data_IF_335409532747
#
_entry.id   IF_335409532747
#
_cell.length_a   1.000
_cell.length_b   1.000
_cell.length_c   1.000
_cell.angle_alpha   90.00
_cell.angle_beta   90.00
_cell.angle_gamma   90.00
#
_symmetry.space_group_name_H-M   'P 1'
#
loop_
_entity.id
_entity.type
_entity.pdbx_description
1 polymer ?
#
# COMPACT_ATOMS: atom_id res chain seq x y z
N UNK A 1 53.17 22.45 37.47
CA UNK A 1 51.64 21.65 37.92
C UNK A 1 52.27 20.28 37.25
N UNK A 2 51.88 19.39 38.10
CA UNK A 2 52.56 17.71 37.81
C UNK A 2 51.14 17.13 37.26
N UNK A 3 51.28 17.18 36.18
CA UNK A 3 50.41 15.61 35.93
C UNK A 3 50.47 14.12 36.39
N UNK A 4 49.31 13.86 37.10
CA UNK A 4 49.69 12.75 37.99
C UNK A 4 49.06 11.29 37.42
N UNK A 5 50.25 10.97 36.45
CA UNK A 5 49.89 9.69 35.57
C UNK A 5 49.85 8.56 36.30
N UNK A 6 49.69 8.12 37.27
CA UNK A 6 49.81 7.04 38.01
C UNK A 6 48.47 6.37 38.71
N UNK A 7 47.66 7.34 38.14
CA UNK A 7 46.18 6.61 38.41
C UNK A 7 44.97 6.73 37.87
N UNK A 8 45.12 7.63 36.49
CA UNK A 8 44.27 7.63 35.28
C UNK A 8 45.11 8.06 34.48
N UNK A 9 45.39 7.53 33.25
CA UNK A 9 46.09 7.56 31.91
C UNK A 9 44.61 8.70 30.74
N UNK A 10 45.17 9.81 30.92
CA UNK A 10 44.08 10.74 30.35
C UNK A 10 44.38 10.46 28.91
N UNK A 11 45.09 10.51 27.93
CA UNK A 11 45.74 10.18 26.66
C UNK A 11 45.08 8.76 26.66
N UNK A 12 45.14 7.90 26.95
CA UNK A 12 44.36 6.38 26.68
C UNK A 12 42.76 6.63 26.89
N UNK A 13 42.40 7.62 27.86
CA UNK A 13 40.90 7.65 28.19
C UNK A 13 40.03 8.34 27.33
N UNK A 14 40.88 8.89 26.65
CA UNK A 14 40.63 10.06 25.59
C UNK A 14 40.70 9.37 24.04
N UNK A 15 41.76 8.38 23.72
CA UNK A 15 41.58 6.92 22.50
C UNK A 15 40.75 6.45 22.69
N UNK A 16 40.47 5.77 23.92
CA UNK A 16 39.00 4.93 24.10
C UNK A 16 37.81 4.97 23.91
N UNK A 17 37.86 6.94 24.28
CA UNK A 17 36.46 7.41 24.28
C UNK A 17 36.38 7.82 22.59
N UNK A 18 37.78 7.74 22.08
CA UNK A 18 37.43 8.37 20.39
C UNK A 18 36.81 6.90 19.64
N UNK A 19 37.62 6.10 20.16
CA UNK A 19 37.26 4.36 19.88
C UNK A 19 35.67 3.83 19.69
N UNK A 20 35.16 4.23 21.23
CA UNK A 20 33.75 3.84 21.39
C UNK A 20 33.04 4.87 20.39
N UNK A 21 33.33 6.12 20.37
CA UNK A 21 32.15 6.60 19.12
C UNK A 21 32.69 6.54 17.85
N UNK A 22 33.61 5.93 17.07
CA UNK A 22 34.29 5.31 16.15
C UNK A 22 33.26 4.19 15.88
N UNK A 23 33.15 3.07 16.70
CA UNK A 23 32.25 2.04 16.55
C UNK A 23 30.73 2.19 16.76
N UNK A 24 30.46 2.87 17.25
CA UNK A 24 29.20 3.50 17.36
C UNK A 24 28.52 3.99 15.88
N UNK A 25 29.88 4.54 15.60
CA UNK A 25 29.11 5.34 13.95
C UNK A 25 29.70 3.97 12.83
N UNK A 26 30.22 3.54 13.18
CA UNK A 26 30.17 2.04 12.16
C UNK A 26 29.18 1.06 12.37
N UNK A 27 28.95 1.08 13.78
CA UNK A 27 27.63 0.24 13.76
C UNK A 27 26.13 0.95 13.16
N UNK A 28 26.44 2.11 13.10
CA UNK A 28 24.68 2.59 12.46
C UNK A 28 25.05 2.92 11.11
N UNK A 29 26.19 2.70 10.56
CA UNK A 29 26.13 3.00 8.97
C UNK A 29 25.69 1.25 8.56
N UNK A 30 26.64 0.15 9.08
CA UNK A 30 26.46 -1.31 9.10
C UNK A 30 24.68 -1.61 9.31
N UNK A 31 24.45 -1.13 9.69
CA UNK A 31 22.59 -0.51 9.86
C UNK A 31 21.74 0.26 9.07
N UNK A 32 22.32 0.96 8.58
CA UNK A 32 21.45 1.85 7.32
C UNK A 32 21.64 0.96 5.46
N UNK A 33 22.92 0.45 5.88
CA UNK A 33 23.36 -0.43 4.60
C UNK A 33 22.36 -1.49 4.26
N UNK A 34 22.29 -2.48 5.77
CA UNK A 34 21.89 -3.55 6.06
C UNK A 34 20.30 -3.24 5.51
N UNK A 35 19.57 -2.54 6.00
CA UNK A 35 18.03 -1.63 6.21
C UNK A 35 18.58 -1.35 4.56
N UNK A 36 18.70 -1.19 3.81
CA UNK A 36 18.99 -0.09 2.89
C UNK A 36 17.79 1.25 2.93
N UNK A 37 18.04 1.60 4.05
CA UNK A 37 17.46 3.01 4.71
C UNK A 37 18.21 3.39 5.24
N UNK A 38 18.30 5.09 4.69
CA UNK A 38 18.76 6.18 5.22
C UNK A 38 18.52 6.99 7.00
N UNK A 39 17.15 5.88 7.20
CA UNK A 39 16.37 6.34 8.50
C UNK A 39 16.32 4.97 9.41
N UNK A 40 16.97 4.12 10.14
CA UNK A 40 16.73 3.01 11.02
C UNK A 40 16.47 3.38 12.14
N UNK A 41 16.47 4.73 13.21
CA UNK A 41 15.88 4.50 14.16
C UNK A 41 14.97 5.92 14.44
N UNK A 42 14.21 5.90 15.10
CA UNK A 42 12.94 6.86 15.42
C UNK A 42 13.52 8.00 15.79
N UNK A 43 15.03 7.92 16.91
CA UNK A 43 15.68 8.54 17.27
C UNK A 43 16.22 9.48 16.63
N UNK A 44 16.89 9.11 15.57
CA UNK A 44 17.64 9.85 14.62
C UNK A 44 16.84 11.28 13.88
N UNK A 45 15.90 10.75 13.19
CA UNK A 45 14.84 11.72 12.97
C UNK A 45 13.44 10.95 12.77
N UNK A 46 12.44 11.51 13.80
CA UNK A 46 11.47 11.43 13.67
C UNK A 46 10.13 11.92 12.69
N UNK A 47 10.46 13.19 12.66
CA UNK A 47 9.37 14.35 11.48
C UNK A 47 10.29 13.57 10.21
N UNK A 48 11.26 12.70 10.07
CA UNK A 48 11.38 12.18 8.41
C UNK A 48 10.94 10.74 8.32
N UNK A 49 11.17 10.19 9.47
CA UNK A 49 10.16 8.62 9.41
C UNK A 49 8.77 9.16 9.88
N UNK A 50 8.24 9.91 10.16
CA UNK A 50 6.29 9.46 10.41
C UNK A 50 5.55 10.28 8.93
N UNK A 51 6.52 11.38 7.88
CA UNK A 51 6.18 11.70 7.33
C UNK A 51 6.85 10.10 5.60
N UNK A 52 7.86 9.33 5.88
CA UNK A 52 7.95 8.05 5.05
C UNK A 52 7.37 7.21 5.45
N UNK A 53 6.75 6.92 7.16
CA UNK A 53 5.60 6.00 6.95
C UNK A 53 4.18 7.00 6.56
N UNK A 54 4.03 7.91 7.13
CA UNK A 54 2.96 7.94 6.39
C UNK A 54 2.90 7.74 4.79
N UNK A 55 3.31 7.99 3.92
CA UNK A 55 3.74 7.71 2.92
C UNK A 55 3.83 6.41 2.20
N UNK A 56 4.02 5.45 2.63
CA UNK A 56 4.15 3.98 2.69
C UNK A 56 2.97 3.24 3.51
N UNK A 57 1.87 4.41 4.20
CA UNK A 57 0.52 3.53 4.52
C UNK A 57 -0.19 4.45 3.22
N UNK A 58 0.28 5.79 2.81
CA UNK A 58 -0.92 5.94 1.71
C UNK A 58 -0.40 4.90 0.63
N UNK A 59 0.89 5.05 -0.14
CA UNK A 59 1.11 3.72 -1.29
C UNK A 59 0.46 2.58 -0.79
N UNK A 60 -0.23 1.81 0.05
CA UNK A 60 -0.74 0.71 0.51
C UNK A 60 -2.18 1.23 0.36
N UNK A 61 -2.57 1.99 0.74
CA UNK A 61 -3.92 2.12 0.76
C UNK A 61 -4.01 2.29 -0.71
N UNK A 62 -3.23 3.34 -1.92
CA UNK A 62 -3.42 3.44 -3.09
C UNK A 62 -3.92 2.13 -3.89
N UNK A 63 -2.58 1.44 -3.44
CA UNK A 63 -2.27 -0.23 -4.62
C UNK A 63 -4.31 -0.92 -3.93
N UNK A 64 -4.48 -1.03 -3.05
CA UNK A 64 -5.72 -1.33 -2.69
C UNK A 64 -6.66 -0.86 -3.05
N UNK A 65 -6.83 0.53 -3.69
CA UNK A 65 -7.99 1.35 -4.19
C UNK A 65 -8.04 1.34 -5.40
N UNK A 66 -6.67 1.03 -6.27
CA UNK A 66 -6.08 0.65 -7.46
C UNK A 66 -7.08 -0.75 -7.85
N UNK A 67 -6.86 -2.06 -6.98
CA UNK A 67 -7.16 -3.47 -7.07
C UNK A 67 -8.83 -3.03 -6.74
N UNK A 68 -9.41 -2.44 -6.15
CA UNK A 68 -10.95 -2.05 -5.84
C UNK A 68 -11.61 -1.60 -6.70
N UNK A 69 -10.74 -0.37 -7.42
CA UNK A 69 -11.70 0.09 -9.08
C UNK A 69 -11.70 -0.86 -9.71
N UNK A 70 -10.25 -1.62 -10.01
CA UNK A 70 -10.69 -3.02 -11.11
C UNK A 70 -11.58 -4.11 -11.01
N UNK A 71 -11.56 -4.25 -9.62
CA UNK A 71 -13.07 -5.14 -9.09
C UNK A 71 -14.37 -4.71 -9.47
N UNK A 72 -14.42 -2.94 -9.24
CA UNK A 72 -15.77 -2.39 -9.38
C UNK A 72 -16.01 -2.45 -10.95
N UNK A 73 -15.40 -1.92 -11.49
CA UNK A 73 -14.64 -2.61 -13.35
C UNK A 73 -15.49 -3.92 -13.26
N UNK A 74 -15.19 -4.86 -13.13
CA UNK A 74 -15.45 -6.12 -13.49
C UNK A 74 -16.89 -6.40 -13.15
N UNK A 75 -17.35 -5.55 -12.02
CA UNK A 75 -18.71 -6.03 -11.70
C UNK A 75 -19.52 -5.37 -12.52
N UNK A 76 -19.17 -3.92 -12.61
CA UNK A 76 -20.04 -3.25 -13.55
C UNK A 76 -20.44 -4.30 -14.97
N UNK A 77 -19.18 -4.89 -15.42
CA UNK A 77 -18.91 -5.72 -16.92
C UNK A 77 -19.94 -6.96 -16.42
N UNK A 78 -20.05 -7.09 -15.37
CA UNK A 78 -21.50 -8.20 -15.05
C UNK A 78 -23.09 -8.15 -14.73
N UNK A 79 -22.85 -6.55 -14.38
CA UNK A 79 -24.31 -5.95 -14.26
C UNK A 79 -24.51 -5.70 -15.92
N UNK A 80 -23.57 -5.33 -16.52
CA UNK A 80 -24.18 -4.87 -18.28
C UNK A 80 -24.50 -6.32 -19.11
N UNK A 81 -23.87 -7.17 -18.84
CA UNK A 81 -23.91 -8.80 -19.25
C UNK A 81 -25.35 -9.09 -18.61
N UNK A 82 -25.35 -8.79 -17.39
CA UNK A 82 -26.66 -9.60 -17.11
C UNK A 82 -28.04 -8.32 -17.26
N UNK A 83 -27.92 -6.98 -17.46
CA UNK A 83 -29.31 -6.30 -17.96
C UNK A 83 -29.28 -6.26 -19.72
N UNK A 84 -28.44 -6.85 -20.58
CA UNK A 84 -28.91 -7.30 -21.38
C UNK A 84 -29.34 -8.23 -21.49
N UNK A 85 -29.32 -9.25 -20.52
CA UNK A 85 -30.06 -10.94 -20.99
C UNK A 85 -31.16 -10.32 -20.32
N UNK A 86 -31.78 -9.69 -19.55
CA UNK A 86 -32.87 -9.13 -19.12
C UNK A 86 -33.74 -8.37 -20.18
N UNK A 87 -33.00 -7.30 -20.81
CA UNK A 87 -33.59 -7.08 -22.34
C UNK A 87 -33.70 -8.15 -23.62
N UNK A 88 -33.22 -8.79 -23.43
CA UNK A 88 -33.45 -9.67 -24.52
C UNK A 88 -34.84 -10.52 -23.45
N UNK A 89 -34.72 -10.76 -23.28
CA UNK A 89 -35.98 -11.41 -21.99
C UNK A 89 -37.00 -11.11 -22.17
N UNK A 90 -36.83 -9.68 -21.83
CA UNK A 90 -38.17 -8.55 -22.07
C UNK A 90 -38.85 -8.56 -23.80
N UNK A 91 -37.91 -8.48 -24.94
CA UNK A 91 -38.36 -8.49 -26.13
C UNK A 91 -38.95 -9.75 -26.51
N UNK A 92 -38.38 -10.94 -25.95
CA UNK A 92 -38.75 -12.23 -26.34
C UNK A 92 -40.34 -11.98 -25.62
N UNK A 93 -40.77 -11.76 -24.50
CA UNK A 93 -42.12 -11.54 -23.75
C UNK A 93 -43.05 -10.66 -24.88
N UNK A 94 -42.37 -9.34 -25.37
CA UNK A 94 -42.88 -8.53 -25.66
C UNK A 94 -43.50 -9.60 -27.20
N UNK A 95 -42.63 -10.42 -27.67
CA UNK A 95 -42.45 -11.16 -29.21
C UNK A 95 -43.78 -12.36 -28.71
N UNK A 96 -43.39 -12.86 -27.80
CA UNK A 96 -44.98 -14.05 -26.89
C UNK A 96 -46.38 -13.41 -26.92
N UNK A 97 -46.58 -11.52 -26.61
CA UNK A 97 -47.54 -11.08 -26.30
C UNK A 97 -48.26 -10.44 -27.63
N UNK A 98 -47.36 -10.22 -28.29
CA UNK A 98 -47.73 -10.17 -29.94
C UNK A 98 -48.49 -11.20 -30.45
N UNK A 99 -47.78 -12.25 -30.46
CA UNK A 99 -48.14 -12.96 -30.81
C UNK A 99 -49.46 -13.60 -30.47
N UNK A 100 -49.71 -13.90 -28.93
CA UNK A 100 -50.48 -14.05 -28.80
C UNK A 100 -52.30 -13.41 -28.67
N UNK A 101 -51.87 -12.13 -29.01
CA UNK A 101 -52.53 -11.62 -29.43
C UNK A 101 -53.16 -11.37 -31.11
N UNK A 102 -52.40 -11.69 -31.67
CA UNK A 102 -52.82 -12.64 -33.33
C UNK A 102 -53.22 -13.57 -33.49
N UNK A 103 -52.71 -15.04 -32.61
CA UNK A 103 -53.52 -15.77 -32.56
C UNK A 103 -54.99 -16.14 -32.18
N UNK A 104 -55.80 -15.16 -30.85
CA UNK A 104 -56.55 -14.58 -30.72
C UNK A 104 -57.96 -14.31 -31.72
N UNK A 105 -56.69 -13.59 -32.57
CA UNK A 105 -57.77 -12.91 -33.76
C UNK A 105 -57.98 -14.01 -34.97
N UNK A 106 -57.22 -14.76 -35.02
CA UNK A 106 -57.29 -16.22 -35.93
C UNK A 106 -58.19 -17.41 -35.25
N UNK A 107 -58.34 -17.80 -34.48
CA UNK A 107 -59.61 -18.48 -33.45
C UNK A 107 -61.04 -17.71 -33.23
N UNK A 108 -61.20 -16.26 -33.88
CA UNK A 108 -62.60 -16.45 -33.61
C UNK A 108 -63.54 -15.86 -34.99
N UNK A 109 -62.40 -16.03 -35.73
CA UNK A 109 -63.19 -16.76 -37.51
C UNK A 109 -63.21 -18.25 -37.76
#
# INVERSE_FOLDING_TARGET
MSVNTFATNAASNSAISYLNNNSRAQASSIAKLSSGSRIVKASDDAASLAVGTKLRADVTALKQAATNASQAGSLLQIADGALSRISDSLLRMKSLATQARSDVLSSTE
#
